data_IF_905509901304
#
_entry.id   IF_905509901304
#
_cell.length_a   1.000
_cell.length_b   1.000
_cell.length_c   1.000
_cell.angle_alpha   90.00
_cell.angle_beta   90.00
_cell.angle_gamma   90.00
#
_symmetry.space_group_name_H-M   'P 1'
#
loop_
_entity.id
_entity.type
_entity.pdbx_description
1 polymer ?
#
# COMPACT_ATOMS: atom_id res chain seq x y z
N UNK A 1 -23.59 -20.20 14.34
CA UNK A 1 -22.59 -19.03 14.60
C UNK A 1 -22.07 -18.64 12.73
N UNK A 2 -21.76 -17.11 11.97
CA UNK A 2 -21.64 -17.07 10.56
C UNK A 2 -20.07 -16.89 10.97
N UNK A 3 -19.37 -17.79 10.41
CA UNK A 3 -18.23 -18.00 10.28
C UNK A 3 -17.02 -16.66 10.10
N UNK A 4 -16.54 -16.01 11.21
CA UNK A 4 -15.49 -14.98 11.73
C UNK A 4 -14.19 -15.34 11.06
N UNK A 5 -13.35 -14.83 9.98
CA UNK A 5 -12.60 -14.94 10.00
C UNK A 5 -12.29 -15.51 8.09
N UNK A 6 -13.32 -15.55 7.45
CA UNK A 6 -13.01 -16.01 5.95
C UNK A 6 -12.53 -14.79 5.41
N UNK A 7 -11.53 -14.99 3.97
CA UNK A 7 -11.11 -14.29 3.09
C UNK A 7 -12.76 -13.91 2.00
N UNK A 8 -12.61 -12.60 1.89
CA UNK A 8 -13.93 -12.36 0.82
C UNK A 8 -13.29 -11.26 -0.13
N UNK A 9 -14.08 -11.27 -1.14
CA UNK A 9 -13.71 -10.06 -2.20
C UNK A 9 -13.38 -8.83 -1.34
N UNK A 10 -12.63 -8.18 -2.11
CA UNK A 10 -12.50 -6.54 -1.23
C UNK A 10 -13.03 -5.76 -2.69
N UNK A 11 -14.37 -5.47 -2.49
CA UNK A 11 -15.28 -4.45 -3.71
C UNK A 11 -15.35 -3.22 -3.32
N UNK A 12 -15.26 -1.87 -4.30
CA UNK A 12 -14.95 -0.40 -3.96
C UNK A 12 -16.59 -0.29 -4.14
N UNK A 13 -17.29 0.54 -3.77
CA UNK A 13 -18.81 1.22 -4.13
C UNK A 13 -18.69 1.76 -4.82
N UNK A 14 -19.30 2.19 -5.97
CA UNK A 14 -19.37 3.46 -6.92
C UNK A 14 -18.97 4.73 -6.64
N UNK A 15 -20.02 4.83 -5.51
CA UNK A 15 -19.46 6.34 -4.61
C UNK A 15 -18.23 6.04 -4.35
N UNK A 16 -17.53 5.25 -3.74
CA UNK A 16 -16.30 4.75 -2.61
C UNK A 16 -14.84 5.72 -4.14
N UNK A 17 -15.45 5.13 -5.62
CA UNK A 17 -14.58 5.07 -6.11
C UNK A 17 -14.36 6.35 -7.03
N UNK A 18 -15.62 7.00 -6.98
CA UNK A 18 -15.72 8.39 -7.36
C UNK A 18 -14.79 9.40 -6.84
N UNK A 19 -15.45 9.09 -5.35
CA UNK A 19 -14.77 9.97 -4.48
C UNK A 19 -12.90 10.23 -4.78
N UNK A 20 -12.58 8.63 -4.54
CA UNK A 20 -11.23 8.27 -4.96
C UNK A 20 -10.78 8.65 -6.36
N UNK A 21 -11.30 8.91 -7.56
CA UNK A 21 -10.57 9.79 -8.61
C UNK A 21 -11.20 10.96 -8.60
N UNK A 22 -11.91 11.72 -7.71
CA UNK A 22 -11.27 12.98 -7.46
C UNK A 22 -10.16 12.89 -6.64
N UNK A 23 -10.06 12.01 -5.58
CA UNK A 23 -9.10 12.44 -5.22
C UNK A 23 -7.30 12.44 -5.25
N UNK A 24 -7.40 11.37 -6.77
CA UNK A 24 -6.30 11.39 -7.21
C UNK A 24 -5.97 12.16 -8.40
N UNK A 25 -7.12 12.93 -8.68
CA UNK A 25 -7.26 14.18 -9.77
C UNK A 25 -6.85 15.24 -9.21
N UNK A 26 -7.31 15.37 -7.78
CA UNK A 26 -6.49 16.28 -7.17
C UNK A 26 -4.98 16.56 -6.50
N UNK A 27 -4.50 15.05 -6.31
CA UNK A 27 -3.14 14.79 -6.24
C UNK A 27 -2.58 14.87 -4.80
N UNK A 28 -4.08 14.86 -3.95
CA UNK A 28 -4.23 15.08 -2.68
C UNK A 28 -2.97 13.64 -1.67
N UNK A 29 -3.03 12.67 -2.37
CA UNK A 29 -1.68 11.66 -2.11
C UNK A 29 -0.35 12.30 -1.83
N UNK A 30 -0.07 13.76 -2.59
CA UNK A 30 1.24 14.55 -2.17
C UNK A 30 1.30 14.37 -0.64
N UNK A 31 0.49 14.61 0.02
CA UNK A 31 0.35 15.54 1.16
C UNK A 31 1.36 14.29 1.95
N UNK A 32 1.70 12.72 1.90
CA UNK A 32 2.31 11.85 2.78
C UNK A 32 2.84 10.87 1.82
N UNK A 33 2.80 11.04 0.36
CA UNK A 33 4.04 9.93 -0.78
C UNK A 33 5.26 10.04 -0.21
N UNK A 34 5.56 11.79 -0.50
CA UNK A 34 6.95 12.10 -0.26
C UNK A 34 7.57 12.47 0.98
N UNK A 35 6.95 12.49 2.27
CA UNK A 35 6.66 12.33 3.51
C UNK A 35 7.10 11.15 3.96
N UNK A 36 6.59 9.90 3.26
CA UNK A 36 6.61 8.45 3.90
C UNK A 36 7.40 8.03 3.28
N UNK A 37 8.15 8.40 1.93
CA UNK A 37 9.44 8.46 1.55
C UNK A 37 10.74 8.48 2.67
N UNK A 38 10.72 9.93 2.94
CA UNK A 38 11.40 10.61 3.36
C UNK A 38 11.45 9.85 4.64
N UNK A 39 10.68 9.33 5.31
CA UNK A 39 10.25 8.76 6.46
C UNK A 39 10.93 7.17 6.66
N UNK A 40 10.50 6.77 5.10
CA UNK A 40 11.60 5.57 5.48
C UNK A 40 12.59 5.35 5.39
N UNK A 41 13.37 6.14 4.51
CA UNK A 41 15.12 6.49 4.59
C UNK A 41 15.51 6.59 5.74
N UNK A 42 14.58 7.78 6.59
CA UNK A 42 15.30 7.81 7.75
C UNK A 42 15.42 6.80 9.03
N UNK A 43 14.06 6.11 8.93
CA UNK A 43 14.14 4.57 9.39
C UNK A 43 15.22 3.93 8.76
N UNK A 44 15.71 3.53 7.60
CA UNK A 44 16.81 2.87 7.16
C UNK A 44 17.95 3.66 8.10
N UNK A 45 18.03 4.77 7.99
CA UNK A 45 19.65 5.16 8.51
C UNK A 45 19.44 5.44 10.15
N UNK A 46 18.60 5.22 10.40
CA UNK A 46 18.71 5.06 12.18
C UNK A 46 18.41 6.79 12.63
N UNK A 47 17.70 7.73 11.68
CA UNK A 47 17.68 8.97 11.75
C UNK A 47 16.47 9.75 13.00
N UNK A 48 16.24 10.06 13.62
CA UNK A 48 14.99 10.50 14.32
C UNK A 48 14.93 11.91 13.34
N UNK A 49 12.93 12.17 13.58
CA UNK A 49 12.88 13.41 13.27
C UNK A 49 12.32 13.15 11.95
N UNK A 50 11.63 12.07 11.39
CA UNK A 50 10.32 12.22 10.53
C UNK A 50 9.52 12.37 10.91
N UNK A 51 8.54 12.88 10.35
CA UNK A 51 7.08 13.44 10.67
C UNK A 51 6.22 12.28 10.88
N UNK A 52 6.35 11.18 9.90
CA UNK A 52 5.60 9.90 9.88
C UNK A 52 6.36 8.82 10.21
N UNK A 53 6.00 7.87 10.79
CA UNK A 53 6.25 6.51 11.47
C UNK A 53 6.52 5.46 10.19
N UNK A 54 7.43 5.25 10.15
CA UNK A 54 7.76 3.82 9.40
C UNK A 54 8.64 2.64 9.93
N UNK A 55 8.14 1.34 10.14
CA UNK A 55 9.04 0.35 10.44
C UNK A 55 9.28 -0.52 9.44
N UNK A 56 10.98 -1.18 9.37
CA UNK A 56 11.08 -2.41 8.51
C UNK A 56 10.74 -3.42 8.66
N UNK A 57 9.55 -3.89 7.68
CA UNK A 57 9.73 -5.53 7.98
C UNK A 57 10.62 -6.39 7.16
N UNK A 58 11.00 -7.36 7.57
CA UNK A 58 11.71 -8.39 7.13
C UNK A 58 11.28 -9.30 7.42
N UNK A 59 11.06 -10.88 6.24
CA UNK A 59 10.97 -12.26 6.97
C UNK A 59 11.94 -12.61 5.89
N UNK A 60 12.16 -14.01 6.30
CA UNK A 60 13.31 -14.77 5.38
C UNK A 60 12.38 -14.42 3.96
N UNK A 61 13.78 -14.23 3.31
CA UNK A 61 13.34 -14.22 1.53
C UNK A 61 12.45 -13.17 1.11
N UNK A 62 11.66 -11.85 2.13
CA UNK A 62 10.39 -10.94 1.87
C UNK A 62 11.74 -10.17 2.71
N UNK A 63 11.04 -8.55 1.98
CA UNK A 63 11.02 -7.14 2.05
C UNK A 63 9.83 -6.62 2.47
N UNK A 64 9.97 -5.59 3.30
CA UNK A 64 8.48 -4.97 3.13
C UNK A 64 9.07 -3.92 4.51
N UNK A 65 7.81 -2.90 4.21
CA UNK A 65 7.93 -1.62 5.49
C UNK A 65 6.53 -1.19 5.88
N UNK A 66 6.29 -0.83 6.97
CA UNK A 66 4.92 -0.53 7.64
C UNK A 66 4.77 0.82 8.33
N UNK A 67 3.80 1.28 7.35
CA UNK A 67 3.45 2.86 7.26
C UNK A 67 2.07 2.93 8.00
N UNK A 68 2.75 3.90 9.28
CA UNK A 68 1.56 3.92 10.39
C UNK A 68 1.02 4.53 10.34
N UNK A 69 -0.32 4.67 10.27
CA UNK A 69 -1.38 5.71 10.24
C UNK A 69 -0.81 7.04 11.03
N UNK A 70 -1.15 7.94 10.65
CA UNK A 70 -1.35 9.33 11.37
C UNK A 70 -2.16 9.82 11.42
N UNK A 71 -3.23 10.69 12.63
CA UNK A 71 -4.66 10.81 12.86
C UNK A 71 -4.62 11.94 11.89
N UNK A 72 -3.55 13.08 11.67
CA UNK A 72 -3.52 13.93 10.82
C UNK A 72 -3.78 13.77 9.39
N UNK A 73 -4.16 12.79 8.92
CA UNK A 73 -4.43 12.03 7.23
C UNK A 73 -5.75 12.06 7.59
N UNK A 74 -6.77 11.34 8.53
CA UNK A 74 -8.13 10.96 8.70
C UNK A 74 -7.92 9.66 7.85
N UNK A 75 -8.79 8.83 8.13
CA UNK A 75 -9.11 7.37 7.80
C UNK A 75 -9.61 7.65 6.49
N UNK A 76 -10.14 8.28 5.96
CA UNK A 76 -10.92 8.78 4.43
C UNK A 76 -9.44 8.68 2.97
N UNK A 77 -8.76 9.72 3.76
CA UNK A 77 -7.45 10.13 3.06
C UNK A 77 -6.43 8.23 2.99
N UNK A 78 -6.38 7.89 4.38
CA UNK A 78 -5.19 6.57 4.76
C UNK A 78 -6.22 5.11 4.02
N UNK A 79 -7.59 5.27 3.18
CA UNK A 79 -7.83 4.26 2.27
C UNK A 79 -7.68 4.53 1.34
N UNK A 80 -7.78 5.63 0.61
CA UNK A 80 -7.42 6.18 -0.70
C UNK A 80 -6.02 6.11 -0.75
N UNK A 81 -5.24 6.16 0.23
CA UNK A 81 -3.50 6.08 0.10
C UNK A 81 -3.45 4.88 0.37
N UNK A 82 -4.02 3.94 0.59
CA UNK A 82 -4.01 2.37 0.66
C UNK A 82 -3.83 1.97 -0.99
N UNK A 83 -5.34 2.22 -1.85
CA UNK A 83 -5.89 1.83 -3.15
C UNK A 83 -4.34 2.53 -4.15
N UNK A 84 -3.94 3.94 -4.17
CA UNK A 84 -2.89 4.81 -4.36
C UNK A 84 -1.96 3.31 -4.56
N UNK A 85 -1.24 3.26 -3.36
CA UNK A 85 -0.24 2.63 -3.21
C UNK A 85 -0.31 1.19 -4.59
N UNK A 86 -1.03 0.85 -4.29
CA UNK A 86 -1.86 -0.66 -5.49
C UNK A 86 -1.40 0.01 -6.83
N UNK A 87 -2.31 0.96 -7.28
CA UNK A 87 -1.90 1.45 -8.56
C UNK A 87 -0.36 2.49 -8.80
N UNK A 88 0.20 2.85 -8.04
CA UNK A 88 1.26 3.01 -8.33
C UNK A 88 2.08 1.55 -8.63
N UNK A 89 1.64 0.48 -7.74
CA UNK A 89 2.72 -0.68 -8.32
C UNK A 89 2.13 -1.07 -9.46
N UNK A 90 0.79 -1.42 -9.94
CA UNK A 90 -0.32 -1.16 -11.35
C UNK A 90 0.46 -0.79 -12.42
N UNK A 91 0.75 0.64 -12.10
CA UNK A 91 1.87 1.23 -12.82
C UNK A 91 2.75 0.87 -13.49
N UNK A 92 3.39 0.08 -12.65
CA UNK A 92 5.17 -0.43 -12.71
C UNK A 92 4.73 -1.97 -13.54
N UNK A 93 3.94 -2.49 -14.06
CA UNK A 93 3.70 -3.77 -15.16
C UNK A 93 3.17 -4.64 -14.17
N UNK A 94 2.32 -4.40 -13.16
CA UNK A 94 1.90 -5.47 -12.36
C UNK A 94 0.18 -5.72 -12.81
N UNK A 95 -0.09 -6.99 -12.35
CA UNK A 95 -1.27 -7.60 -12.54
C UNK A 95 -2.35 -7.48 -11.26
N UNK A 96 -3.06 -7.14 -10.91
CA UNK A 96 -3.98 -7.50 -9.96
C UNK A 96 -3.88 -9.15 -9.74
N UNK A 97 -3.68 -9.69 -9.05
CA UNK A 97 -3.64 -11.05 -8.67
C UNK A 97 -4.95 -11.44 -7.62
N UNK A 98 -5.00 -10.65 -6.41
CA UNK A 98 -6.42 -11.16 -5.85
C UNK A 98 -6.46 -9.39 -4.79
N UNK A 99 -8.08 -9.54 -4.61
CA UNK A 99 -7.90 -8.00 -3.59
C UNK A 99 -9.11 -8.50 -2.72
N UNK A 100 -9.05 -8.82 -1.44
CA UNK A 100 -9.89 -8.89 -0.56
C UNK A 100 -9.68 -8.27 0.79
N UNK A 101 -10.54 -8.73 1.43
CA UNK A 101 -10.82 -8.35 2.89
C UNK A 101 -11.14 -9.75 3.72
N UNK A 102 -10.32 -9.48 5.10
CA UNK A 102 -11.25 -10.23 6.40
C UNK A 102 -11.03 -9.50 7.32
N UNK A 103 -12.37 -9.83 8.18
CA UNK A 103 -12.17 -9.49 9.90
C UNK A 103 -12.10 -10.59 10.46
N UNK A 104 -11.69 -10.54 11.93
CA UNK A 104 -11.29 -11.26 12.90
C UNK A 104 -12.04 -10.38 13.91
N UNK A 105 -12.76 -11.85 14.58
CA UNK A 105 -13.55 -11.15 16.07
C UNK A 105 -12.82 -11.92 16.89
N UNK A 106 -11.84 -11.02 17.81
CA UNK A 106 -11.56 -11.53 19.12
C UNK A 106 -12.14 -10.86 20.15
N UNK A 107 -11.74 -11.45 21.67
CA UNK A 107 -12.44 -11.30 22.61
C UNK A 107 -13.06 -9.69 23.00
N UNK A 108 -11.85 -8.96 22.56
CA UNK A 108 -12.17 -7.43 22.69
C UNK A 108 -12.03 -6.51 21.97
N UNK A 109 -11.84 -6.96 20.71
CA UNK A 109 -11.96 -6.06 19.59
C UNK A 109 -12.15 -6.94 18.27
N UNK A 110 -12.06 -6.08 17.28
CA UNK A 110 -12.38 -6.69 15.82
C UNK A 110 -10.93 -6.07 15.09
N UNK A 111 -10.14 -7.08 14.59
CA UNK A 111 -9.15 -6.56 13.45
C UNK A 111 -9.99 -6.85 11.61
N UNK A 112 -9.68 -5.87 10.94
CA UNK A 112 -9.85 -6.06 9.59
C UNK A 112 -8.39 -5.37 8.87
N UNK A 113 -8.43 -6.82 8.16
CA UNK A 113 -7.05 -6.87 7.34
C UNK A 113 -7.94 -6.37 5.54
N UNK A 114 -7.63 -5.72 4.79
CA UNK A 114 -7.46 -5.67 3.35
C UNK A 114 -6.25 -5.92 2.72
N UNK A 115 -6.21 -6.65 1.90
CA UNK A 115 -5.21 -7.05 1.32
C UNK A 115 -5.16 -6.89 -0.34
N UNK A 116 -4.45 -5.92 -0.92
CA UNK A 116 -3.99 -6.34 -2.39
C UNK A 116 -2.89 -7.60 -2.78
N UNK A 117 -3.15 -8.64 -3.52
CA UNK A 117 -1.65 -8.74 -4.14
C UNK A 117 -1.91 -8.88 -5.77
N UNK A 118 -0.37 -8.70 -5.85
CA UNK A 118 -0.18 -8.45 -7.15
C UNK A 118 0.91 -9.07 -7.61
N UNK A 119 0.86 -9.40 -9.18
CA UNK A 119 1.67 -10.47 -9.91
C UNK A 119 2.50 -9.29 -10.97
N UNK A 120 3.78 -10.12 -10.57
CA UNK A 120 4.73 -9.02 -12.50
C UNK A 120 3.45 -9.78 -13.29
N UNK A 121 3.48 -8.89 -14.60
CA UNK A 121 3.64 -9.64 -15.84
C UNK A 121 3.51 -10.88 -16.31
N UNK A 122 3.31 -12.40 -16.76
CA UNK A 122 4.20 -13.40 -17.09
C UNK A 122 4.36 -13.40 -18.30
N UNK A 123 4.03 -12.52 -19.24
CA UNK A 123 4.34 -12.58 -20.61
C UNK A 123 6.02 -11.74 -20.66
N UNK A 124 6.08 -10.67 -19.83
CA UNK A 124 7.58 -10.19 -19.84
C UNK A 124 8.45 -10.62 -19.67
N UNK A 125 9.05 -11.58 -20.81
CA UNK A 125 10.53 -12.56 -20.92
C UNK A 125 11.26 -12.13 -22.03
N UNK A 126 12.43 -12.10 -21.42
CA UNK A 126 13.69 -12.02 -22.23
C UNK A 126 13.86 -12.73 -22.96
N UNK A 127 14.41 -11.99 -24.12
CA UNK A 127 14.73 -13.10 -25.62
C UNK A 127 15.76 -14.43 -24.92
N UNK A 128 16.16 -14.27 -24.25
CA UNK A 128 17.19 -15.38 -23.13
C UNK A 128 15.57 -16.64 -22.54
N UNK A 129 14.65 -16.26 -22.37
CA UNK A 129 13.72 -17.12 -22.06
C UNK A 129 13.49 -17.00 -20.77
N UNK A 130 14.23 -16.10 -19.97
CA UNK A 130 13.95 -16.11 -18.31
C UNK A 130 12.74 -14.39 -18.15
N UNK A 131 11.82 -14.54 -17.66
CA UNK A 131 10.92 -13.86 -17.20
C UNK A 131 11.14 -12.48 -16.18
N UNK A 132 11.28 -11.52 -16.46
CA UNK A 132 11.59 -10.65 -15.55
C UNK A 132 10.68 -10.39 -14.59
N UNK A 133 10.53 -10.84 -13.78
CA UNK A 133 9.57 -10.65 -11.96
C UNK A 133 9.86 -9.52 -11.29
N UNK A 134 10.18 -8.17 -11.85
CA UNK A 134 10.64 -7.28 -11.10
C UNK A 134 10.72 -6.82 -9.52
N UNK A 135 10.04 -6.81 -8.83
CA UNK A 135 10.04 -7.26 -7.50
C UNK A 135 10.03 -8.24 -6.86
N UNK A 136 9.28 -9.28 -7.50
CA UNK A 136 8.37 -10.10 -6.95
C UNK A 136 7.23 -10.17 -7.44
N UNK A 137 6.46 -10.96 -6.33
CA UNK A 137 5.20 -10.78 -5.77
C UNK A 137 5.13 -9.38 -4.92
N UNK A 138 4.33 -8.76 -5.05
CA UNK A 138 4.17 -7.69 -4.38
C UNK A 138 2.10 -7.74 -3.49
N UNK A 139 2.57 -7.66 -2.16
CA UNK A 139 1.59 -7.14 -1.29
C UNK A 139 0.87 -6.02 -0.90
N UNK A 140 0.06 -5.59 -0.78
CA UNK A 140 -0.41 -3.85 0.16
C UNK A 140 -1.50 -4.45 1.03
N UNK A 141 -1.20 -4.03 2.30
CA UNK A 141 -2.37 -4.71 3.37
C UNK A 141 -2.42 -3.29 3.80
N UNK A 142 -3.51 -3.63 4.35
CA UNK A 142 -4.42 -2.38 5.03
C UNK A 142 -4.87 -2.55 6.82
N UNK A 143 -4.78 -2.45 7.92
CA UNK A 143 -4.94 -3.41 9.05
C UNK A 143 -5.82 -2.01 9.69
N UNK A 144 -6.65 -2.50 10.25
CA UNK A 144 -7.73 -1.62 10.95
C UNK A 144 -8.29 -2.28 12.24
N UNK A 145 -8.06 -1.70 13.49
CA UNK A 145 -8.64 -2.11 14.55
C UNK A 145 -10.32 -1.61 14.92
N UNK A 146 -10.87 -2.46 15.54
CA UNK A 146 -12.34 -1.37 16.09
C UNK A 146 -12.41 -0.23 14.87
N UNK A 147 -12.26 -0.89 13.61
CA UNK A 147 -12.62 0.26 12.20
C UNK A 147 -11.48 1.52 12.09
N UNK A 148 -10.89 1.72 13.28
CA UNK A 148 -9.65 2.73 13.03
C UNK A 148 -8.74 2.08 12.21
N UNK A 149 -7.65 3.19 11.12
CA UNK A 149 -6.89 2.35 10.48
C UNK A 149 -5.55 2.30 11.59
N UNK A 150 -5.13 1.17 11.33
CA UNK A 150 -4.14 1.20 12.44
C UNK A 150 -2.72 1.44 11.16
N UNK A 151 -1.90 0.97 10.04
CA UNK A 151 -1.14 0.91 9.26
C UNK A 151 -1.18 0.19 7.96
N UNK A 152 -0.43 0.78 6.99
CA UNK A 152 -0.54 0.54 5.65
C UNK A 152 0.88 -0.69 5.77
N UNK A 153 0.67 -1.94 5.37
CA UNK A 153 2.26 -2.90 5.26
C UNK A 153 2.37 -2.86 3.84
N UNK A 154 3.60 -2.75 2.81
CA UNK A 154 3.96 -3.38 1.50
C UNK A 154 5.42 -4.48 1.93
N UNK A 155 4.86 -5.07 1.36
CA UNK A 155 5.84 -6.04 0.79
C UNK A 155 5.73 -6.93 -0.01
N UNK A 156 7.37 -6.45 -1.02
CA UNK A 156 7.65 -8.00 -2.06
C UNK A 156 8.57 -9.21 -1.40
N UNK A 157 8.20 -9.94 -2.55
CA UNK A 157 8.94 -11.24 -2.57
C UNK A 157 9.09 -12.18 -3.37
N UNK A 158 10.33 -12.07 -3.54
CA UNK A 158 10.86 -12.40 -4.96
C UNK A 158 11.47 -14.13 -5.02
N UNK A 159 11.36 -14.26 -6.34
CA UNK A 159 10.92 -15.87 -6.67
C UNK A 159 12.52 -16.50 -6.53
N UNK A 160 12.84 -17.17 -5.91
CA UNK A 160 14.17 -17.80 -5.98
C UNK A 160 14.18 -18.84 -7.51
N UNK A 161 13.67 -18.72 -8.12
CA UNK A 161 13.59 -19.44 -9.65
C UNK A 161 14.83 -19.07 -11.04
N UNK A 162 15.74 -20.18 -11.04
CA UNK A 162 16.28 -19.44 -12.10
C UNK A 162 15.59 -19.30 -13.21
N UNK A 163 14.77 -19.30 -14.23
CA UNK A 163 13.62 -18.77 -14.37
C UNK A 163 13.37 -17.80 -14.78
N UNK A 164 13.83 -16.62 -13.78
CA UNK A 164 13.45 -15.30 -13.55
C UNK A 164 14.68 -14.98 -13.71
N UNK A 165 14.62 -13.37 -13.75
CA UNK A 165 15.82 -12.25 -13.81
C UNK A 165 15.52 -12.15 -12.51
N UNK A 166 17.37 -11.72 -11.99
CA UNK A 166 17.42 -10.86 -10.73
C UNK A 166 16.31 -9.74 -10.44
N UNK A 167 15.70 -10.11 -9.07
CA UNK A 167 14.78 -9.23 -8.72
C UNK A 167 15.29 -7.74 -7.96
N UNK A 168 14.90 -6.71 -8.73
CA UNK A 168 14.91 -5.35 -8.55
C UNK A 168 14.73 -5.43 -6.41
N UNK A 169 15.39 -4.44 -5.88
CA UNK A 169 15.63 -4.07 -4.61
C UNK A 169 14.27 -3.50 -3.96
N UNK A 170 13.62 -4.00 -2.78
CA UNK A 170 12.39 -3.59 -1.76
C UNK A 170 12.54 -2.04 -2.27
N UNK A 171 14.00 -1.66 -1.91
CA UNK A 171 14.23 0.42 -2.03
C UNK A 171 13.87 0.74 -3.69
N UNK A 172 13.99 0.40 -4.70
CA UNK A 172 13.44 0.23 -6.05
C UNK A 172 12.00 0.67 -6.06
N UNK A 173 11.62 -0.49 -5.21
CA UNK A 173 10.00 -0.66 -4.88
C UNK A 173 8.94 0.65 -4.41
N UNK A 174 10.01 1.39 -2.75
CA UNK A 174 9.94 2.59 -2.48
C UNK A 174 9.69 3.63 -3.24
N UNK A 175 11.28 3.75 -3.70
CA UNK A 175 11.46 4.98 -4.92
C UNK A 175 10.26 5.11 -5.76
N UNK A 176 9.86 4.02 -6.99
CA UNK A 176 8.74 4.33 -7.17
C UNK A 176 7.35 4.54 -7.06
N UNK A 177 7.06 3.91 -5.84
CA UNK A 177 5.85 4.00 -5.42
C UNK A 177 5.69 5.73 -4.66
N UNK A 178 6.55 6.06 -4.08
CA UNK A 178 6.61 6.71 -2.69
C UNK A 178 7.26 8.19 -3.44
N UNK A 179 8.38 8.35 -4.21
CA UNK A 179 9.46 8.90 -4.33
C UNK A 179 8.69 10.44 -5.16
N UNK A 180 7.81 11.10 -4.63
CA UNK A 180 6.85 12.44 -5.19
C UNK A 180 7.66 13.45 -4.94
N UNK A 181 6.94 14.52 -5.79
CA UNK A 181 7.18 15.95 -5.35
C UNK A 181 6.38 16.03 -3.86
N UNK A 182 6.67 17.43 -3.13
CA UNK A 182 6.10 17.92 -2.09
C UNK A 182 4.72 18.66 -2.37
N UNK A 183 3.71 18.35 -1.56
CA UNK A 183 2.46 18.49 -1.99
C UNK A 183 2.25 20.46 -1.82
N UNK A 184 1.47 20.48 -2.51
CA UNK A 184 1.35 22.22 -2.86
C UNK A 184 0.53 22.81 -1.51
N UNK A 185 0.31 23.76 -1.24
CA UNK A 185 -0.09 24.26 -0.17
C UNK A 185 -1.54 23.88 -0.35
N UNK A 186 -2.18 24.38 -1.75
CA UNK A 186 -3.43 24.22 -1.80
C UNK A 186 -4.18 23.07 -1.57
N UNK A 187 -3.00 21.65 -2.41
CA UNK A 187 -3.29 20.82 -1.71
C UNK A 187 -3.47 19.91 -0.54
N UNK A 188 -2.87 20.80 0.68
CA UNK A 188 -2.94 20.60 1.83
C UNK A 188 -4.47 20.89 2.46
N UNK A 189 -4.94 22.27 1.88
CA UNK A 189 -6.04 22.51 1.93
C UNK A 189 -7.34 21.45 1.52
N UNK A 190 -7.08 20.32 1.22
CA UNK A 190 -7.76 19.58 0.61
C UNK A 190 -7.79 18.45 1.45
N UNK A 191 -6.85 18.34 2.47
CA UNK A 191 -7.34 17.00 3.33
C UNK A 191 -8.78 17.08 3.79
N UNK A 192 -9.10 17.91 4.18
CA UNK A 192 -10.28 17.86 5.42
C UNK A 192 -11.80 17.37 4.22
N UNK A 193 -11.70 17.35 3.31
CA UNK A 193 -12.10 16.81 2.39
C UNK A 193 -12.64 15.42 2.16
N UNK A 194 -11.67 15.14 2.59
CA UNK A 194 -11.77 13.32 2.40
C UNK A 194 -11.15 12.29 3.77
N UNK A 195 -11.50 13.44 4.71
CA UNK A 195 -11.11 12.95 6.21
C UNK A 195 -12.07 11.59 6.78
N UNK A 196 -13.36 11.19 6.37
CA UNK A 196 -14.18 10.66 6.77
C UNK A 196 -14.18 9.34 5.69
N UNK A 197 -14.28 8.24 5.93
CA UNK A 197 -14.42 7.23 4.68
C UNK A 197 -15.81 7.30 4.30
N UNK A 198 -15.92 6.76 3.02
CA UNK A 198 -17.30 6.85 2.63
C UNK A 198 -18.04 5.97 3.31
N UNK A 199 -19.24 6.32 3.57
CA UNK A 199 -20.09 5.02 4.28
C UNK A 199 -20.09 4.20 3.77
N UNK A 200 -20.40 2.94 3.61
CA UNK A 200 -20.86 1.68 3.21
C UNK A 200 -22.31 1.24 3.22
#
# INVERSE_FOLDING_TARGET
MPDSGEWRPLHRTPAQERLRQQWLSQQVYLNWAGPYFKAYHYQKAGLPGARFRVQLARKEGQRGAVFLYDPSMGPGNFQHFFDFIRDRVLALGYQLGAADQRTLHHERYAETTQKYFLKPQPQDCAATGRCNQRFGNVTVDLVSVNGQPGFIRLANDPFADAIFTPAASFDALVDAVFNLPPAPPEVEELIGNYWKAAKK
#
